data_IF_641966274685
#
_entry.id   IF_641966274685
#
_cell.length_a   1.000
_cell.length_b   1.000
_cell.length_c   1.000
_cell.angle_alpha   90.00
_cell.angle_beta   90.00
_cell.angle_gamma   90.00
#
_symmetry.space_group_name_H-M   'P 1'
#
loop_
_entity.id
_entity.type
_entity.pdbx_description
1 polymer ?
#
# COMPACT_ATOMS: atom_id res chain seq x y z
N UNK A 1 20.60 9.03 7.50
CA UNK A 1 19.72 9.27 6.77
C UNK A 1 19.45 8.45 5.39
N UNK A 2 18.84 8.34 4.81
CA UNK A 2 18.35 7.09 3.41
C UNK A 2 18.44 8.12 1.79
N UNK A 3 19.23 7.73 1.07
CA UNK A 3 19.37 8.77 -0.18
C UNK A 3 17.73 8.83 -0.82
N UNK A 4 17.45 10.10 -1.23
CA UNK A 4 15.63 10.27 -2.05
C UNK A 4 16.26 9.29 -3.15
N UNK A 5 16.84 8.71 -3.78
CA UNK A 5 17.54 8.13 -5.06
C UNK A 5 16.70 6.44 -4.56
N UNK A 6 17.18 6.17 -3.49
CA UNK A 6 16.61 4.59 -2.73
C UNK A 6 15.55 4.52 -2.43
N UNK A 7 14.71 5.31 -1.74
CA UNK A 7 13.42 6.06 -1.42
C UNK A 7 12.75 5.84 -3.52
N UNK A 8 13.09 6.34 -3.93
CA UNK A 8 12.20 6.04 -5.53
C UNK A 8 12.55 5.12 -5.69
N UNK A 9 13.73 4.14 -5.69
CA UNK A 9 13.76 2.64 -6.09
C UNK A 9 12.67 1.84 -5.42
N UNK A 10 12.58 1.95 -4.22
CA UNK A 10 11.17 1.04 -3.69
C UNK A 10 9.92 1.65 -3.86
N UNK A 11 9.71 2.44 -4.06
CA UNK A 11 8.30 2.70 -4.55
C UNK A 11 8.22 2.10 -5.65
N UNK A 12 8.89 2.00 -6.96
CA UNK A 12 8.87 1.49 -7.97
C UNK A 12 8.52 0.07 -7.94
N UNK A 13 9.66 -0.51 -6.89
CA UNK A 13 9.63 -1.96 -6.75
C UNK A 13 8.37 -2.03 -5.94
N UNK A 14 7.95 -1.40 -5.32
CA UNK A 14 6.53 -1.68 -4.61
C UNK A 14 5.21 -1.58 -5.17
N UNK A 15 5.42 -0.68 -6.15
CA UNK A 15 4.78 -0.79 -6.99
C UNK A 15 4.30 -1.68 -8.66
N UNK A 16 5.51 -1.83 -8.94
CA UNK A 16 5.69 -3.23 -9.57
C UNK A 16 4.90 -4.63 -9.22
N UNK A 17 5.37 -4.80 -7.89
CA UNK A 17 4.93 -5.82 -7.20
C UNK A 17 3.42 -5.79 -7.34
N UNK A 18 2.83 -4.81 -6.65
CA UNK A 18 1.33 -4.96 -6.84
C UNK A 18 0.61 -4.77 -8.15
N UNK A 19 1.46 -4.63 -9.00
CA UNK A 19 0.70 -4.68 -9.88
C UNK A 19 0.77 -5.90 -10.99
N UNK A 20 1.67 -6.51 -10.69
CA UNK A 20 2.26 -8.15 -10.81
C UNK A 20 0.70 -8.95 -10.10
N UNK A 21 0.55 -8.63 -8.67
CA UNK A 21 0.11 -9.27 -8.15
C UNK A 21 -1.92 -8.80 -8.34
N UNK A 22 -2.19 -7.62 -8.70
CA UNK A 22 -3.56 -7.34 -9.02
C UNK A 22 -3.68 -8.28 -10.70
N UNK A 23 -2.80 -8.19 -11.35
CA UNK A 23 -3.07 -8.78 -12.31
C UNK A 23 -2.80 -10.73 -12.57
N UNK A 24 -2.29 -11.03 -11.34
CA UNK A 24 -2.64 -12.43 -10.75
C UNK A 24 -3.68 -12.75 -10.67
N UNK A 25 -4.41 -11.86 -10.02
CA UNK A 25 -5.32 -11.97 -9.32
C UNK A 25 -6.47 -11.95 -9.71
N UNK A 26 -6.74 -10.92 -10.72
CA UNK A 26 -7.42 -10.62 -12.21
C UNK A 26 -7.74 -11.99 -13.19
N UNK A 27 -7.10 -13.19 -12.69
CA UNK A 27 -7.42 -14.09 -13.95
C UNK A 27 -8.32 -14.99 -13.50
N UNK A 28 -9.07 -14.43 -12.27
CA UNK A 28 -9.97 -15.18 -11.76
C UNK A 28 -11.08 -14.98 -12.13
N UNK A 29 -12.19 -15.15 -13.04
CA UNK A 29 -13.20 -14.74 -12.86
C UNK A 29 -14.09 -14.09 -11.73
N UNK A 30 -14.55 -12.87 -11.81
CA UNK A 30 -14.84 -12.34 -11.04
C UNK A 30 -14.76 -11.47 -9.86
N UNK A 31 -13.12 -12.08 -9.45
CA UNK A 31 -12.29 -11.62 -8.14
C UNK A 31 -11.24 -10.54 -8.70
N UNK A 32 -11.52 -9.11 -7.32
CA UNK A 32 -10.70 -8.22 -7.58
C UNK A 32 -10.24 -8.02 -6.66
N UNK A 33 -8.96 -7.84 -5.99
CA UNK A 33 -8.05 -7.00 -5.33
C UNK A 33 -7.68 -5.68 -4.93
N UNK A 34 -7.59 -5.31 -3.60
CA UNK A 34 -7.27 -4.10 -2.88
C UNK A 34 -5.84 -4.14 -2.25
N UNK A 35 -4.66 -3.57 -2.75
CA UNK A 35 -3.59 -3.96 -1.98
C UNK A 35 -3.25 -2.26 -1.19
N UNK A 36 -3.28 -2.30 0.01
CA UNK A 36 -2.48 -1.04 0.53
C UNK A 36 -0.65 -1.25 1.06
N UNK A 37 -0.02 -0.37 0.64
CA UNK A 37 1.54 -0.50 0.84
C UNK A 37 2.04 0.68 2.03
N UNK A 38 2.81 0.10 2.77
CA UNK A 38 3.60 1.11 3.98
C UNK A 38 4.89 0.60 3.85
N UNK A 39 5.95 1.70 3.53
CA UNK A 39 7.81 1.45 3.32
C UNK A 39 8.24 2.21 4.24
N UNK A 40 9.17 1.09 4.83
CA UNK A 40 10.03 1.06 5.88
C UNK A 40 11.64 1.83 5.45
N UNK A 41 11.89 3.04 5.78
CA UNK A 41 11.37 3.34 7.37
C UNK A 41 10.63 4.27 7.60
N UNK A 42 9.98 5.24 6.05
CA UNK A 42 9.00 5.92 5.89
C UNK A 42 7.47 6.07 6.67
N UNK A 43 7.34 4.86 6.59
CA UNK A 43 5.66 5.11 6.81
C UNK A 43 5.62 3.70 8.15
N UNK A 44 6.67 4.18 8.92
CA UNK A 44 6.98 3.16 10.52
C UNK A 44 8.29 2.89 10.65
N UNK A 45 8.56 2.59 12.00
CA UNK A 45 9.93 1.97 12.19
C UNK A 45 9.94 0.22 12.72
N UNK A 46 8.87 -0.12 13.42
CA UNK A 46 8.20 -1.34 13.65
C UNK A 46 7.12 -1.86 12.90
N UNK A 47 7.13 -3.49 13.15
CA UNK A 47 6.44 -3.94 11.92
C UNK A 47 4.88 -3.43 12.22
N UNK A 48 4.31 -3.08 13.41
CA UNK A 48 3.14 -2.68 14.24
C UNK A 48 2.62 -1.45 13.43
N UNK A 49 3.71 -0.38 13.72
CA UNK A 49 3.49 0.68 12.60
C UNK A 49 3.58 0.63 11.25
N UNK A 50 4.15 -0.28 10.61
CA UNK A 50 3.67 -0.43 9.09
C UNK A 50 2.54 -1.45 8.53
N UNK A 51 2.01 -2.42 9.57
CA UNK A 51 1.12 -3.26 9.49
C UNK A 51 -0.24 -2.46 9.56
N UNK A 52 -0.49 -1.31 10.68
CA UNK A 52 -1.28 -0.30 10.62
C UNK A 52 -1.38 0.82 9.56
N UNK A 53 -0.49 0.91 8.96
CA UNK A 53 -0.37 2.25 7.97
C UNK A 53 -0.88 1.24 6.48
N UNK A 54 -0.06 0.12 6.09
CA UNK A 54 -0.86 -0.60 4.86
C UNK A 54 -2.12 -0.81 5.04
N UNK A 55 -2.76 -0.86 6.43
CA UNK A 55 -3.83 -1.41 6.24
C UNK A 55 -5.09 -0.48 6.36
N UNK A 56 -4.58 1.15 6.22
CA UNK A 56 -5.14 1.95 5.81
C UNK A 56 -4.96 2.56 5.13
N UNK A 57 -3.93 2.02 4.15
CA UNK A 57 -3.85 2.02 2.54
C UNK A 57 -4.81 1.74 2.00
N UNK A 58 -4.94 0.16 2.90
CA UNK A 58 -5.38 -0.48 1.95
C UNK A 58 -7.31 -0.37 1.93
N UNK A 59 -7.20 0.04 2.89
CA UNK A 59 -9.21 0.88 3.12
C UNK A 59 -9.24 1.69 2.38
N UNK A 60 -8.18 2.68 2.07
CA UNK A 60 -8.22 3.79 1.03
C UNK A 60 -8.96 3.45 -0.51
N UNK A 61 -7.41 1.99 -0.88
CA UNK A 61 -8.02 1.48 -1.65
C UNK A 61 -9.13 0.91 -2.23
N UNK A 62 -9.82 0.63 -0.78
CA UNK A 62 -11.10 -0.40 -0.86
C UNK A 62 -12.27 0.34 -1.41
N UNK A 63 -12.33 1.99 -0.45
CA UNK A 63 -12.79 2.96 -1.13
C UNK A 63 -13.32 3.61 -2.28
N UNK A 64 -11.80 3.12 -3.00
CA UNK A 64 -11.41 4.24 -4.05
C UNK A 64 -12.28 2.99 -5.59
N UNK A 65 -12.47 1.59 -4.66
CA UNK A 65 -13.17 0.49 -5.18
C UNK A 65 -12.10 0.46 -6.57
N UNK A 66 -12.61 -0.72 -6.92
CA UNK A 66 -11.59 -1.79 -8.70
C UNK A 66 -10.88 -2.51 -7.78
N UNK A 67 -9.82 -2.85 -9.11
CA UNK A 67 -8.63 -3.63 -8.59
C UNK A 67 -7.50 -2.66 -8.63
N UNK A 68 -7.09 -2.22 -7.84
CA UNK A 68 -6.08 -0.73 -7.34
C UNK A 68 -5.27 -1.16 -6.27
N UNK A 69 -4.56 -0.07 -5.93
CA UNK A 69 -3.37 -0.50 -4.90
C UNK A 69 -3.05 1.09 -4.30
N UNK A 70 -2.55 1.56 -3.20
CA UNK A 70 -2.72 2.80 -2.77
C UNK A 70 -1.47 1.95 -1.73
N UNK A 71 -0.59 3.69 -1.53
CA UNK A 71 0.33 3.79 -0.76
C UNK A 71 0.20 4.28 0.68
N UNK A 72 0.40 4.39 1.92
CA UNK A 72 0.31 4.95 3.10
C UNK A 72 1.18 6.46 2.21
N UNK A 73 0.21 7.91 2.51
CA UNK A 73 0.47 8.97 3.17
C UNK A 73 0.69 9.43 3.87
N UNK A 74 1.92 9.78 4.77
CA UNK A 74 2.00 9.96 6.08
C UNK A 74 1.28 11.29 6.45
N UNK A 75 1.31 11.05 7.68
CA UNK A 75 0.34 12.27 8.39
C UNK A 75 -0.65 12.39 8.11
N UNK A 76 -2.07 11.07 8.33
CA UNK A 76 -3.34 10.88 8.19
C UNK A 76 -3.38 10.40 9.05
N UNK A 77 -4.23 11.43 10.25
CA UNK A 77 -4.74 10.89 11.51
C UNK A 77 -6.53 10.05 10.98
N UNK A 78 -5.96 8.77 10.73
CA UNK A 78 -7.26 8.02 10.88
C UNK A 78 -7.74 7.62 12.08
N UNK A 79 -9.11 8.18 11.92
CA UNK A 79 -9.52 8.33 13.13
C UNK A 79 -10.86 7.21 12.75
N UNK A 80 -10.09 5.59 12.84
CA UNK A 80 -10.44 4.19 12.69
C UNK A 80 -12.51 4.71 13.22
N UNK A 81 -13.25 4.79 12.04
CA UNK A 81 -15.29 4.65 12.63
C UNK A 81 -15.57 3.18 12.55
N UNK A 82 -15.40 2.90 13.06
CA UNK A 82 -16.07 1.49 12.78
C UNK A 82 -17.29 0.60 12.06
#
# INVERSE_FOLDING_TARGET
MRPITAFISDISKASGKAKALLKAISRAEGVTARIGIALYPNDGGTFEELYDHADVAMYRAKARGGNCYEFHRGAENWSGSH
#
